data_IF_568216459963
#
_entry.id   IF_568216459963
#
_cell.length_a   1.000
_cell.length_b   1.000
_cell.length_c   1.000
_cell.angle_alpha   90.00
_cell.angle_beta   90.00
_cell.angle_gamma   90.00
#
_symmetry.space_group_name_H-M   'P 1'
#
loop_
_entity.id
_entity.type
_entity.pdbx_description
1 polymer ?
#
# COMPACT_ATOMS: atom_id res chain seq x y z
N UNK A 1 -19.48 -15.35 -11.85
CA UNK A 1 -18.56 -15.22 -12.60
C UNK A 1 -17.44 -16.28 -12.65
N UNK A 2 -16.91 -17.31 -12.29
CA UNK A 2 -15.56 -17.45 -11.86
C UNK A 2 -14.52 -17.57 -12.49
N UNK A 3 -14.45 -17.22 -13.82
CA UNK A 3 -13.47 -16.65 -14.44
C UNK A 3 -13.03 -15.36 -14.70
N UNK A 4 -14.26 -14.05 -14.38
CA UNK A 4 -13.49 -12.85 -14.34
C UNK A 4 -12.79 -13.01 -12.70
N UNK A 5 -13.43 -13.48 -11.88
CA UNK A 5 -12.33 -13.63 -10.62
C UNK A 5 -11.45 -14.15 -10.70
N UNK A 6 -10.81 -15.37 -11.38
CA UNK A 6 -9.53 -15.71 -11.79
C UNK A 6 -8.40 -15.08 -12.98
N UNK A 7 -9.20 -14.10 -13.54
CA UNK A 7 -8.38 -13.87 -14.56
C UNK A 7 -8.17 -11.96 -13.42
N UNK A 8 -8.99 -11.31 -13.35
CA UNK A 8 -8.56 -10.20 -12.17
C UNK A 8 -7.58 -10.75 -10.91
N UNK A 9 -7.56 -11.82 -10.17
CA UNK A 9 -6.49 -12.31 -9.21
C UNK A 9 -5.12 -12.44 -10.00
N UNK A 10 -5.12 -13.12 -11.29
CA UNK A 10 -4.06 -13.29 -11.59
C UNK A 10 -3.43 -11.84 -12.25
N UNK A 11 -3.67 -10.84 -12.93
CA UNK A 11 -3.62 -9.49 -13.26
C UNK A 11 -3.05 -9.05 -11.80
N UNK A 12 -3.41 -8.96 -10.93
CA UNK A 12 -3.61 -8.43 -9.61
C UNK A 12 -1.81 -8.46 -9.16
N UNK A 13 -1.51 -10.27 -9.17
CA UNK A 13 -0.59 -10.44 -8.35
C UNK A 13 0.34 -10.51 -9.85
N UNK A 14 0.51 -10.33 -11.27
CA UNK A 14 1.47 -9.53 -12.22
C UNK A 14 1.60 -8.27 -11.76
N UNK A 15 0.70 -7.36 -11.03
CA UNK A 15 1.11 -5.70 -10.95
C UNK A 15 2.00 -5.88 -9.65
N UNK A 16 1.44 -6.68 -8.78
CA UNK A 16 2.44 -6.49 -7.55
C UNK A 16 3.69 -6.86 -7.48
N UNK A 17 4.31 -8.15 -8.46
CA UNK A 17 5.36 -8.82 -8.93
C UNK A 17 6.21 -7.92 -9.96
N UNK A 18 5.44 -7.10 -10.85
CA UNK A 18 6.51 -6.04 -11.77
C UNK A 18 6.21 -4.95 -10.73
N UNK A 19 6.00 -4.07 -9.97
CA UNK A 19 6.36 -3.13 -8.57
C UNK A 19 7.33 -3.62 -7.95
N UNK A 20 7.09 -4.75 -7.34
CA UNK A 20 8.21 -5.55 -6.45
C UNK A 20 9.63 -5.51 -7.92
N UNK A 21 9.69 -6.03 -8.92
CA UNK A 21 11.05 -5.67 -9.88
C UNK A 21 11.30 -4.53 -10.47
N UNK A 22 10.28 -3.30 -10.15
CA UNK A 22 10.65 -2.23 -10.72
C UNK A 22 11.43 -1.46 -9.62
N UNK A 23 10.83 -1.41 -8.49
CA UNK A 23 11.88 -1.17 -7.07
C UNK A 23 13.06 -1.75 -6.61
N UNK A 24 12.95 -3.07 -7.00
CA UNK A 24 13.98 -4.09 -7.16
C UNK A 24 15.54 -2.79 -7.86
N UNK A 25 14.85 -2.79 -9.54
CA UNK A 25 15.61 -2.60 -10.58
C UNK A 25 16.31 -1.06 -9.81
N UNK A 26 15.89 -0.50 -9.36
CA UNK A 26 15.57 1.55 -9.06
C UNK A 26 16.36 1.31 -7.62
N UNK A 27 16.60 0.39 -6.55
CA UNK A 27 17.72 0.52 -5.37
C UNK A 27 18.77 -0.53 -6.17
N UNK A 28 19.01 -1.12 -7.34
CA UNK A 28 20.38 -1.97 -7.89
C UNK A 28 20.70 -0.82 -8.57
N UNK A 29 20.13 -0.09 -9.67
CA UNK A 29 20.92 0.67 -10.57
C UNK A 29 20.70 2.43 -10.49
N UNK A 30 19.70 2.89 -9.63
CA UNK A 30 19.47 4.59 -9.47
C UNK A 30 19.85 4.78 -7.83
N UNK A 31 21.10 4.17 -7.13
CA UNK A 31 21.52 4.84 -5.88
C UNK A 31 21.45 6.09 -5.64
N UNK A 32 22.16 6.95 -6.65
CA UNK A 32 22.44 8.28 -6.51
C UNK A 32 21.37 9.12 -6.81
N UNK A 33 19.91 8.98 -7.22
CA UNK A 33 18.58 9.60 -7.71
C UNK A 33 17.84 9.41 -6.57
N UNK A 34 17.83 9.39 -5.68
CA UNK A 34 16.80 9.35 -4.55
C UNK A 34 15.16 9.51 -4.92
N UNK A 35 15.41 11.14 -5.27
CA UNK A 35 13.72 11.55 -5.59
C UNK A 35 13.61 10.93 -7.07
N UNK A 36 14.34 10.36 -7.72
CA UNK A 36 13.59 9.81 -8.57
C UNK A 36 12.99 8.20 -8.59
N UNK A 37 13.96 7.78 -7.62
CA UNK A 37 13.22 6.80 -7.21
C UNK A 37 12.00 6.43 -6.29
N UNK A 38 12.30 7.72 -5.83
CA UNK A 38 10.39 8.17 -4.73
C UNK A 38 9.17 8.66 -5.60
N UNK A 39 9.55 9.07 -6.57
CA UNK A 39 8.76 9.39 -7.76
C UNK A 39 8.18 8.17 -8.41
N UNK A 40 9.08 7.69 -9.04
CA UNK A 40 8.74 5.78 -9.26
C UNK A 40 7.92 5.43 -8.64
N UNK A 41 8.00 5.22 -7.43
CA UNK A 41 7.70 4.37 -6.05
C UNK A 41 5.91 4.84 -6.03
N UNK A 42 5.98 6.36 -5.97
CA UNK A 42 4.77 6.53 -5.84
C UNK A 42 3.85 6.60 -7.52
N UNK A 43 4.12 6.93 -8.11
CA UNK A 43 3.53 6.81 -9.33
C UNK A 43 3.15 4.82 -9.80
N UNK A 44 3.68 4.28 -9.33
CA UNK A 44 3.41 2.85 -9.14
C UNK A 44 2.28 2.31 -8.11
N UNK A 45 2.33 3.33 -6.76
CA UNK A 45 1.37 2.93 -5.97
C UNK A 45 0.13 3.41 -6.68
N UNK A 46 -0.15 4.91 -6.87
CA UNK A 46 -0.90 5.16 -7.95
C UNK A 46 -1.62 3.97 -9.17
N UNK A 47 -0.82 3.58 -9.52
CA UNK A 47 -1.14 2.61 -10.72
C UNK A 47 -1.78 1.57 -9.92
N UNK A 48 -1.21 1.00 -8.82
CA UNK A 48 -1.86 0.08 -8.42
C UNK A 48 -3.45 0.42 -7.39
N UNK A 49 -3.35 1.59 -7.01
CA UNK A 49 -4.30 2.05 -6.20
C UNK A 49 -5.65 2.20 -6.98
N UNK A 50 -5.51 2.60 -8.77
CA UNK A 50 -5.89 2.64 -9.75
C UNK A 50 -6.73 1.44 -9.65
N UNK A 51 -5.87 0.40 -10.15
CA UNK A 51 -6.22 -0.91 -10.47
C UNK A 51 -7.21 -1.29 -9.21
N UNK A 52 -6.90 -1.38 -8.16
CA UNK A 52 -7.96 -1.54 -6.77
C UNK A 52 -8.63 -1.02 -6.87
N UNK A 53 -9.52 0.08 -7.10
CA UNK A 53 -10.54 0.88 -7.03
C UNK A 53 -11.49 0.49 -8.37
N UNK A 54 -10.64 -0.01 -9.64
CA UNK A 54 -11.69 -0.34 -11.34
C UNK A 54 -11.65 -1.75 -11.06
N UNK A 55 -10.89 -2.59 -11.10
CA UNK A 55 -10.97 -3.86 -10.97
C UNK A 55 -11.59 -4.54 -9.50
N UNK A 56 -11.22 -4.07 -8.67
CA UNK A 56 -11.98 -4.82 -6.99
C UNK A 56 -11.46 -6.65 -7.01
N UNK A 57 -10.30 -6.64 -7.07
CA UNK A 57 -9.92 -8.04 -7.05
C UNK A 57 -10.31 -9.13 -6.19
N UNK A 58 -10.79 -8.91 -4.87
CA UNK A 58 -11.40 -9.85 -3.95
C UNK A 58 -13.00 -9.53 -3.91
N UNK A 59 -13.63 -11.16 -4.16
CA UNK A 59 -14.80 -11.33 -4.02
C UNK A 59 -15.54 -11.04 -3.04
N UNK A 60 -14.86 -10.48 -1.75
CA UNK A 60 -15.75 -9.86 -0.74
C UNK A 60 -15.30 -8.31 -0.89
N UNK A 61 -16.39 -7.39 -0.61
CA UNK A 61 -16.06 -5.93 -0.48
C UNK A 61 -15.37 -5.45 0.54
N UNK A 62 -15.38 -5.75 1.70
CA UNK A 62 -14.57 -5.62 2.73
C UNK A 62 -13.28 -5.80 2.74
N UNK A 63 -12.64 -6.34 1.56
CA UNK A 63 -11.35 -7.03 1.59
C UNK A 63 -10.39 -5.84 -0.01
N UNK A 64 -11.86 -5.95 -0.61
CA UNK A 64 -11.43 -4.57 -1.57
C UNK A 64 -11.36 -3.48 -0.95
N UNK A 65 -12.25 -3.20 0.36
CA UNK A 65 -11.76 -1.35 0.48
C UNK A 65 -10.49 -1.25 1.78
N UNK A 66 -10.12 -2.95 2.61
CA UNK A 66 -8.66 -2.88 2.92
C UNK A 66 -7.51 -2.96 2.30
N UNK A 67 -7.95 -3.25 0.82
CA UNK A 67 -6.51 -3.14 -0.18
C UNK A 67 -6.96 -1.46 -0.81
N UNK A 68 -7.72 -1.31 -0.69
CA UNK A 68 -7.90 0.59 -1.24
C UNK A 68 -7.08 1.29 -0.18
N UNK A 69 -7.40 1.23 1.06
CA UNK A 69 -7.08 1.93 2.23
C UNK A 69 -5.65 1.53 2.37
N UNK A 70 -5.21 0.22 2.75
CA UNK A 70 -3.76 0.13 2.25
C UNK A 70 -2.85 0.29 1.19
N UNK A 71 -3.03 0.71 -0.08
CA UNK A 71 -2.90 1.23 -1.27
C UNK A 71 -2.89 3.03 -0.94
N UNK A 72 -3.52 3.62 -0.52
CA UNK A 72 -4.17 5.05 0.10
C UNK A 72 -3.00 5.32 1.23
N UNK A 73 -3.12 4.56 2.48
CA UNK A 73 -1.39 5.03 3.13
C UNK A 73 -0.80 4.87 2.56
N UNK A 74 -0.12 4.10 1.90
CA UNK A 74 1.02 3.54 0.71
C UNK A 74 1.32 5.02 0.08
N UNK A 75 0.71 5.49 0.00
CA UNK A 75 0.55 6.59 -1.15
C UNK A 75 0.65 8.12 -0.19
N UNK A 76 0.24 8.30 0.68
CA UNK A 76 -0.08 8.81 1.79
C UNK A 76 1.54 9.13 2.60
N UNK A 77 1.95 8.13 2.84
CA UNK A 77 3.34 7.72 3.49
C UNK A 77 4.12 8.26 2.21
N UNK A 78 4.18 8.00 1.05
CA UNK A 78 5.33 8.24 -0.11
C UNK A 78 5.46 10.13 -0.06
N UNK A 79 4.13 10.67 -0.19
CA UNK A 79 3.67 11.39 0.00
C UNK A 79 4.99 12.36 0.95
N UNK A 80 4.67 12.27 2.10
CA UNK A 80 5.46 12.69 3.15
C UNK A 80 6.68 12.23 3.14
N UNK A 81 7.09 11.08 2.54
CA UNK A 81 8.92 11.06 2.35
C UNK A 81 9.22 11.91 1.13
N UNK A 82 8.36 12.36 -0.03
CA UNK A 82 9.03 13.20 -0.98
C UNK A 82 9.09 14.32 0.11
N UNK A 83 8.07 15.15 0.87
CA UNK A 83 8.56 16.46 1.89
C UNK A 83 9.52 16.47 2.13
N UNK A 84 9.97 15.44 3.09
CA UNK A 84 11.06 15.14 3.63
C UNK A 84 12.33 15.37 2.60
N UNK A 85 12.38 15.05 1.63
CA UNK A 85 13.58 15.35 0.71
C UNK A 85 13.85 16.95 0.35
N UNK A 86 12.58 17.45 0.19
CA UNK A 86 12.33 19.19 -0.35
C UNK A 86 13.19 20.21 0.87
N UNK A 87 13.04 19.61 2.29
CA UNK A 87 13.33 20.19 3.32
C UNK A 87 14.82 20.04 4.32
N UNK A 88 15.43 19.80 3.18
CA UNK A 88 16.36 19.39 3.69
C UNK A 88 17.94 20.13 4.80
N UNK A 89 17.52 21.30 5.16
CA UNK A 89 17.77 22.59 6.28
C UNK A 89 17.63 22.59 7.61
N UNK A 90 16.48 22.08 7.75
CA UNK A 90 15.44 21.90 8.89
C UNK A 90 15.65 20.40 9.71
N UNK A 91 16.40 20.53 10.69
CA UNK A 91 16.07 18.92 11.76
C UNK A 91 15.01 18.74 12.03
N UNK A 92 14.54 19.80 12.68
CA UNK A 92 13.03 19.65 13.44
C UNK A 92 11.79 19.42 12.70
N UNK A 93 11.83 20.14 11.53
CA UNK A 93 10.65 19.65 11.05
C UNK A 93 10.64 18.05 10.20
N UNK A 94 12.29 17.81 9.78
CA UNK A 94 12.31 16.41 9.57
C UNK A 94 11.86 15.28 10.87
N UNK A 95 12.10 15.46 11.48
CA UNK A 95 11.46 14.24 13.14
C UNK A 95 9.86 14.65 13.04
N UNK A 96 9.38 15.98 12.91
CA UNK A 96 8.23 15.76 12.76
C UNK A 96 7.35 15.09 12.07
N UNK A 97 7.84 15.51 11.08
CA UNK A 97 6.96 14.92 9.45
C UNK A 97 7.22 13.06 9.50
N UNK A 98 8.34 12.69 10.56
CA UNK A 98 9.01 11.56 11.13
C UNK A 98 7.61 10.82 11.88
N UNK A 99 7.41 11.49 12.86
CA UNK A 99 6.66 11.28 13.89
C UNK A 99 4.68 10.84 12.88
N UNK A 100 4.29 11.94 12.33
CA UNK A 100 3.48 11.92 11.70
C UNK A 100 3.65 10.59 10.53
N UNK A 101 4.15 10.24 9.78
CA UNK A 101 4.49 9.02 9.01
C UNK A 101 4.26 7.69 9.90
N UNK A 102 5.27 8.06 11.00
CA UNK A 102 4.96 6.48 12.09
C UNK A 102 3.81 6.61 12.61
N UNK A 103 3.11 7.34 13.16
CA UNK A 103 1.75 7.92 13.26
C UNK A 103 0.90 7.12 12.17
N UNK A 104 0.81 7.04 10.97
CA UNK A 104 -0.04 6.86 9.93
C UNK A 104 0.29 5.31 9.83
N UNK A 105 1.30 5.18 9.95
CA UNK A 105 2.19 3.02 9.57
C UNK A 105 1.12 2.89 11.29
N UNK A 106 0.98 3.54 12.43
CA UNK A 106 0.32 3.01 13.83
C UNK A 106 -1.22 2.51 13.53
N UNK A 107 -1.61 3.43 13.01
CA UNK A 107 -2.94 3.71 12.74
C UNK A 107 -3.26 2.70 11.79
N UNK A 108 -2.34 2.38 11.01
CA UNK A 108 -2.85 1.38 9.78
C UNK A 108 -2.37 -0.05 9.90
N UNK A 109 -1.90 -0.09 10.75
CA UNK A 109 -1.21 -1.79 11.72
C UNK A 109 -2.83 -1.93 12.44
N UNK A 110 -3.07 -1.07 13.23
CA UNK A 110 -4.13 -1.05 14.28
C UNK A 110 -5.34 -1.37 13.40
N UNK A 111 -5.81 -1.22 12.22
CA UNK A 111 -7.14 -0.85 11.96
C UNK A 111 -6.92 -2.21 11.24
N UNK A 112 -5.93 -2.56 10.30
CA UNK A 112 -5.80 -4.20 9.72
C UNK A 112 -5.70 -5.12 10.28
N UNK A 113 -5.38 -5.40 12.00
CA UNK A 113 -5.17 -6.27 13.00
C UNK A 113 -6.71 -6.44 13.69
N UNK A 114 -7.23 -5.16 13.75
CA UNK A 114 -8.40 -5.22 13.98
C UNK A 114 -9.45 -6.05 13.19
N UNK A 115 -9.49 -5.67 11.75
CA UNK A 115 -10.32 -6.43 10.60
C UNK A 115 -9.97 -8.07 10.65
N UNK A 116 -8.44 -8.12 10.90
CA UNK A 116 -8.02 -9.81 10.89
C UNK A 116 -8.96 -10.52 12.06
N UNK A 117 -8.92 -9.91 13.19
CA UNK A 117 -9.51 -10.38 14.69
C UNK A 117 -10.91 -10.59 14.73
N UNK A 118 -11.11 -9.36 13.86
CA UNK A 118 -13.05 -9.64 13.82
C UNK A 118 -13.47 -10.49 13.28
N UNK A 119 -12.95 -10.77 11.63
CA UNK A 119 -13.27 -11.76 10.62
C UNK A 119 -12.75 -13.71 11.16
N UNK A 120 -11.56 -13.18 12.17
CA UNK A 120 -11.07 -14.91 12.51
C UNK A 120 -12.50 -15.08 13.55
N UNK A 121 -12.80 -14.33 14.48
CA UNK A 121 -13.73 -14.77 15.34
C UNK A 121 -15.12 -14.66 14.91
N UNK A 122 -15.71 -14.27 13.74
CA UNK A 122 -17.02 -14.58 12.97
C UNK A 122 -16.88 -15.69 12.16
N UNK A 123 -15.64 -16.24 11.60
CA UNK A 123 -15.24 -17.38 10.87
C UNK A 123 -15.46 -18.43 12.03
N UNK A 124 -14.84 -18.59 12.98
CA UNK A 124 -14.89 -19.36 14.05
C UNK A 124 -16.18 -20.07 14.62
N UNK A 125 -16.72 -18.91 15.04
CA UNK A 125 -18.56 -18.96 15.37
C UNK A 125 -19.51 -19.57 14.31
N UNK A 126 -18.82 -19.14 12.96
CA UNK A 126 -19.63 -20.38 12.18
C UNK A 126 -19.49 -21.60 12.13
N UNK A 127 -18.23 -21.90 12.17
CA UNK A 127 -17.80 -23.50 12.35
C UNK A 127 -18.19 -24.58 13.78
N UNK A 128 -18.15 -23.78 14.50
CA UNK A 128 -19.12 -24.04 15.69
C UNK A 128 -20.54 -24.23 15.74
N UNK A 129 -20.92 -23.87 14.32
CA UNK A 129 -22.58 -24.01 14.87
C UNK A 129 -22.70 -24.99 13.33
#
# INVERSE_FOLDING_TARGET
DMRKDRQGALHGSLIITLRRLTMLYMAMFVQRQQVFQMQVFMQLNFIALAYSVVVRPFEKAELNLLSIFNESIGLLASYFILTIQDYAYDPEQHYEIGYYIVYIFYVSAVTNFTIIAIFGIINVTKIAK
#
